data_IF_700449433091
#
_entry.id   IF_700449433091
#
_cell.length_a   1.000
_cell.length_b   1.000
_cell.length_c   1.000
_cell.angle_alpha   90.00
_cell.angle_beta   90.00
_cell.angle_gamma   90.00
#
_symmetry.space_group_name_H-M   'P 1'
#
loop_
_entity.id
_entity.type
_entity.pdbx_description
1 polymer ?
#
# COMPACT_ATOMS: atom_id res chain seq x y z
N UNK A 1 49.26 -4.96 -33.98
CA UNK A 1 49.34 -3.72 -33.40
C UNK A 1 47.69 -3.79 -33.07
N UNK A 2 47.07 -4.78 -32.66
CA UNK A 2 45.26 -4.63 -32.27
C UNK A 2 45.14 -5.04 -31.23
N UNK A 3 45.34 -4.49 -30.19
CA UNK A 3 44.77 -5.74 -28.95
C UNK A 3 44.68 -4.03 -28.35
N UNK A 4 44.00 -3.17 -27.87
CA UNK A 4 44.32 -2.07 -26.97
C UNK A 4 42.47 -1.69 -26.74
N UNK A 5 41.72 -2.16 -27.37
CA UNK A 5 40.04 -1.52 -27.83
C UNK A 5 39.22 -2.01 -26.59
N UNK A 6 39.39 -3.47 -25.95
CA UNK A 6 38.32 -4.28 -25.40
C UNK A 6 38.37 -3.78 -24.19
N UNK A 7 39.13 -3.24 -23.38
CA UNK A 7 39.50 -2.52 -22.11
C UNK A 7 38.55 -1.33 -21.85
N UNK A 8 38.48 -0.70 -21.97
CA UNK A 8 37.67 0.60 -21.93
C UNK A 8 35.97 0.61 -21.99
N UNK A 9 35.50 -0.66 -22.82
CA UNK A 9 34.01 -0.74 -23.34
C UNK A 9 33.35 -1.27 -21.80
N UNK A 10 33.99 -2.66 -21.40
CA UNK A 10 33.83 -3.36 -19.95
C UNK A 10 33.56 -2.13 -18.70
N UNK A 11 34.75 -1.40 -18.76
CA UNK A 11 35.04 -0.89 -17.71
C UNK A 11 34.17 0.19 -17.35
N UNK A 12 33.95 1.09 -18.72
CA UNK A 12 32.71 2.19 -18.67
C UNK A 12 31.50 1.83 -18.55
N UNK A 13 31.06 0.55 -19.09
CA UNK A 13 29.48 -0.52 -19.12
C UNK A 13 29.58 -0.81 -17.34
N UNK A 14 30.43 -1.07 -16.54
CA UNK A 14 30.19 -1.68 -15.28
C UNK A 14 30.64 -0.43 -14.24
N UNK A 15 30.46 0.65 -14.84
CA UNK A 15 30.52 2.61 -13.68
C UNK A 15 29.40 2.71 -14.31
N UNK A 16 28.44 2.63 -15.71
CA UNK A 16 27.20 3.04 -15.89
C UNK A 16 26.28 1.91 -14.80
N UNK A 17 26.00 1.01 -14.99
CA UNK A 17 25.08 -0.23 -14.17
C UNK A 17 25.31 0.22 -12.49
N UNK A 18 26.69 0.34 -12.28
CA UNK A 18 26.62 0.90 -10.76
C UNK A 18 26.27 2.19 -10.24
N UNK A 19 25.95 3.13 -11.38
CA UNK A 19 25.41 4.27 -11.14
C UNK A 19 23.69 4.49 -11.43
N UNK A 20 23.45 3.56 -12.35
CA UNK A 20 22.12 3.28 -12.63
C UNK A 20 21.69 2.42 -11.46
N UNK A 21 21.92 1.62 -11.15
CA UNK A 21 21.63 0.65 -9.55
C UNK A 21 21.48 2.29 -8.61
N UNK A 22 22.71 2.70 -8.48
CA UNK A 22 22.50 3.72 -7.65
C UNK A 22 21.22 4.97 -7.09
N UNK A 23 21.60 5.09 -8.32
CA UNK A 23 19.84 6.01 -8.78
C UNK A 23 18.40 5.41 -8.77
N UNK A 24 18.60 4.15 -9.32
CA UNK A 24 17.54 3.45 -9.12
C UNK A 24 17.03 3.34 -7.85
N UNK A 25 18.27 2.61 -6.26
CA UNK A 25 17.95 2.86 -5.07
C UNK A 25 17.35 4.25 -4.78
N UNK A 26 18.17 5.46 -4.55
CA UNK A 26 17.80 6.22 -4.58
C UNK A 26 16.17 7.00 -4.43
N UNK A 27 15.92 6.75 -5.81
CA UNK A 27 14.56 6.46 -6.27
C UNK A 27 13.21 5.80 -5.37
N UNK A 28 13.94 4.57 -5.21
CA UNK A 28 13.20 4.07 -4.48
C UNK A 28 13.08 4.34 -2.81
N UNK A 29 13.93 4.69 -1.89
CA UNK A 29 14.22 4.95 -0.74
C UNK A 29 13.36 6.45 -1.15
N UNK A 30 13.63 7.67 -1.60
CA UNK A 30 13.01 8.63 -1.35
C UNK A 30 11.83 8.52 -1.22
N UNK A 31 11.02 7.63 -2.28
CA UNK A 31 9.57 7.40 -2.45
C UNK A 31 9.30 6.88 -1.13
N UNK A 32 10.03 5.46 -0.85
CA UNK A 32 9.16 5.33 0.38
C UNK A 32 9.48 5.65 1.99
N UNK A 33 10.57 6.88 2.26
CA UNK A 33 9.92 7.99 2.90
C UNK A 33 9.24 8.97 3.29
N UNK A 34 8.56 9.38 1.90
CA UNK A 34 7.30 9.69 1.65
C UNK A 34 6.22 9.27 1.77
N UNK A 35 5.90 8.25 1.87
CA UNK A 35 5.21 6.70 1.81
C UNK A 35 5.36 6.89 3.38
N UNK A 36 6.12 6.82 4.31
CA UNK A 36 5.67 6.42 5.69
C UNK A 36 5.68 7.41 6.39
N UNK A 37 6.22 8.59 5.85
CA UNK A 37 5.97 9.97 6.31
C UNK A 37 4.27 10.80 6.37
N UNK A 38 3.57 10.12 5.22
CA UNK A 38 2.45 10.09 4.97
C UNK A 38 1.37 9.13 5.66
N UNK A 39 2.34 7.69 5.56
CA UNK A 39 0.58 7.10 6.55
C UNK A 39 1.12 7.59 8.08
N UNK A 40 2.18 7.80 8.40
CA UNK A 40 1.94 8.20 9.83
C UNK A 40 1.59 9.13 10.44
N UNK A 41 0.91 10.77 9.47
CA UNK A 41 0.41 11.75 9.26
C UNK A 41 -1.36 11.05 9.48
N UNK A 42 -2.14 10.40 8.77
CA UNK A 42 -3.42 10.55 8.91
C UNK A 42 -3.46 9.95 10.55
N UNK A 43 -3.14 9.51 11.39
CA UNK A 43 -3.46 9.21 12.85
C UNK A 43 -3.69 10.42 13.10
N UNK A 44 -2.32 10.98 13.28
CA UNK A 44 -2.04 12.93 13.64
C UNK A 44 -3.00 13.31 13.38
N UNK A 45 -3.52 13.67 11.60
CA UNK A 45 -4.33 14.42 11.32
C UNK A 45 -6.20 14.06 12.43
N UNK A 46 -6.30 12.90 12.79
CA UNK A 46 -7.56 11.92 13.30
C UNK A 46 -7.40 12.65 14.79
N UNK A 47 -6.43 12.96 15.55
CA UNK A 47 -6.03 13.46 16.88
C UNK A 47 -6.18 14.76 16.44
N UNK A 48 -5.53 15.74 15.37
CA UNK A 48 -6.26 17.16 16.02
C UNK A 48 -7.71 17.60 15.31
N UNK A 49 -8.82 16.56 14.95
CA UNK A 49 -10.15 16.66 14.92
C UNK A 49 -10.23 16.42 16.22
N UNK A 50 -9.69 15.37 16.89
CA UNK A 50 -10.63 15.15 17.95
C UNK A 50 -10.01 14.17 19.16
N UNK A 51 -10.04 14.62 20.12
CA UNK A 51 -9.73 14.01 21.38
C UNK A 51 -10.13 12.49 22.13
N UNK A 52 -11.12 12.38 21.03
CA UNK A 52 -12.05 10.78 21.57
C UNK A 52 -11.15 9.84 20.59
N UNK A 53 -10.59 8.92 20.99
CA UNK A 53 -10.05 8.09 20.71
C UNK A 53 -10.69 6.93 19.73
N UNK A 54 -12.16 7.27 19.91
CA UNK A 54 -12.85 6.32 18.81
C UNK A 54 -12.98 7.24 17.57
N UNK A 55 -13.09 8.19 17.33
CA UNK A 55 -13.66 9.54 16.65
C UNK A 55 -11.79 9.68 15.85
N UNK A 56 -10.48 9.08 16.80
CA UNK A 56 -9.52 9.14 15.75
C UNK A 56 -9.46 7.97 15.17
N UNK A 57 -9.54 7.14 15.49
CA UNK A 57 -9.54 5.78 14.88
C UNK A 57 -10.77 5.80 13.67
N UNK A 58 -11.99 6.37 13.76
CA UNK A 58 -12.87 6.80 12.33
C UNK A 58 -12.50 8.15 12.01
N UNK A 59 -11.70 8.73 12.35
CA UNK A 59 -11.40 10.04 11.25
C UNK A 59 -10.19 9.44 10.80
N UNK A 60 -9.10 8.32 11.39
CA UNK A 60 -8.52 7.81 10.56
C UNK A 60 -8.97 6.76 9.55
N UNK A 61 -9.39 6.02 9.34
CA UNK A 61 -9.95 5.30 8.42
C UNK A 61 -11.06 6.09 7.67
N UNK A 62 -11.59 6.87 8.26
CA UNK A 62 -12.27 7.91 7.12
C UNK A 62 -11.30 8.74 6.15
N UNK A 63 -10.34 9.80 7.27
CA UNK A 63 -9.34 10.04 6.36
C UNK A 63 -8.37 9.12 5.47
N UNK A 64 -8.58 7.89 5.39
CA UNK A 64 -8.38 7.10 4.68
C UNK A 64 -9.10 7.12 3.72
N UNK A 65 -10.01 7.43 3.96
CA UNK A 65 -10.95 7.47 2.35
C UNK A 65 -12.38 9.10 2.23
N UNK A 66 -12.47 10.31 2.71
CA UNK A 66 -12.97 11.25 3.11
C UNK A 66 -12.48 12.28 3.80
N UNK A 67 -12.02 13.42 3.05
CA UNK A 67 -12.26 15.20 2.99
C UNK A 67 -13.06 15.07 1.20
N UNK A 68 -13.95 15.57 0.60
CA UNK A 68 -14.02 15.49 -0.35
C UNK A 68 -13.68 14.29 -1.37
N UNK A 69 -14.53 13.21 -0.73
CA UNK A 69 -14.09 12.12 -1.87
C UNK A 69 -13.52 11.91 -2.83
N UNK A 70 -14.38 12.58 -3.95
CA UNK A 70 -13.65 13.00 -5.40
C UNK A 70 -12.27 12.94 -5.85
N UNK A 71 -12.24 14.43 -5.21
CA UNK A 71 -10.31 14.79 -5.43
C UNK A 71 -9.86 13.89 -5.00
N UNK A 72 -10.04 13.55 -3.44
CA UNK A 72 -8.99 12.67 -2.90
C UNK A 72 -8.94 10.97 -3.29
N UNK A 73 -10.02 10.67 -3.97
CA UNK A 73 -10.31 9.25 -4.55
C UNK A 73 -9.10 9.61 -5.98
N UNK A 74 -9.89 10.46 -6.69
CA UNK A 74 -8.76 11.12 -7.38
C UNK A 74 -6.88 11.07 -7.76
N UNK A 75 -6.55 11.95 -6.50
CA UNK A 75 -5.51 11.42 -5.85
C UNK A 75 -4.85 10.50 -5.98
N UNK A 76 -5.40 9.69 -4.67
CA UNK A 76 -4.95 8.17 -3.98
C UNK A 76 -5.12 7.21 -4.89
N UNK A 77 -6.00 7.65 -5.84
CA UNK A 77 -5.81 6.65 -7.29
C UNK A 77 -5.13 6.83 -8.24
N UNK A 78 -4.66 7.88 -8.83
CA UNK A 78 -3.40 8.44 -9.21
C UNK A 78 -2.00 8.11 -8.67
N UNK A 79 -2.22 8.46 -7.31
CA UNK A 79 -0.78 8.19 -6.92
C UNK A 79 -0.89 6.95 -6.51
N UNK A 80 -1.85 6.11 -5.67
CA UNK A 80 -1.51 4.59 -5.59
C UNK A 80 -1.38 3.82 -6.93
N UNK A 81 -1.85 4.34 -8.63
CA UNK A 81 -1.57 3.89 -10.15
C UNK A 81 -0.34 4.15 -10.24
N UNK A 82 0.02 5.45 -9.77
CA UNK A 82 1.90 5.97 -9.74
C UNK A 82 2.88 5.05 -9.06
N UNK A 83 2.26 4.88 -7.91
CA UNK A 83 3.39 3.78 -6.86
C UNK A 83 2.83 2.55 -7.07
N UNK A 84 2.28 1.78 -7.50
CA UNK A 84 1.96 0.64 -8.34
C UNK A 84 3.03 0.21 -9.03
N UNK A 85 2.86 1.54 -10.23
CA UNK A 85 4.04 1.54 -11.95
C UNK A 85 4.90 1.45 -11.31
N UNK A 86 5.57 2.27 -10.31
CA UNK A 86 6.78 3.04 -9.99
C UNK A 86 7.20 2.33 -9.51
N UNK A 87 7.16 1.08 -8.12
CA UNK A 87 7.85 0.01 -7.70
C UNK A 87 7.38 -0.91 -8.23
N UNK A 88 6.78 -1.45 -9.46
CA UNK A 88 6.61 -3.13 -10.09
C UNK A 88 7.84 -2.28 -10.74
N UNK A 89 8.06 -1.03 -11.85
CA UNK A 89 8.87 -0.68 -12.20
C UNK A 89 10.34 -1.11 -11.98
N UNK A 90 10.50 -0.76 -10.65
CA UNK A 90 11.68 -0.50 -10.08
C UNK A 90 12.60 -1.95 -9.91
N UNK A 91 11.46 -3.27 -9.42
CA UNK A 91 11.72 -4.20 -9.26
C UNK A 91 11.76 -5.11 -10.52
N UNK A 92 11.51 -4.66 -11.76
CA UNK A 92 11.26 -5.48 -12.99
C UNK A 92 12.89 -4.85 -13.74
N UNK A 93 13.21 -3.89 -13.20
CA UNK A 93 14.56 -3.07 -13.31
C UNK A 93 15.60 -3.26 -12.76
N UNK A 94 15.50 -4.09 -11.69
CA UNK A 94 16.44 -4.51 -10.84
C UNK A 94 17.73 -5.83 -11.56
N UNK A 95 17.12 -6.75 -12.70
CA UNK A 95 17.74 -7.64 -13.11
C UNK A 95 18.53 -7.32 -14.36
N UNK A 96 17.97 -5.98 -14.89
CA UNK A 96 18.83 -5.47 -16.34
C UNK A 96 19.79 -4.66 -15.69
N UNK A 97 20.21 -4.40 -14.20
CA UNK A 97 21.40 -3.14 -13.70
C UNK A 97 22.45 -3.99 -13.41
N UNK A 98 21.94 -5.36 -12.62
CA UNK A 98 22.96 -6.16 -11.97
C UNK A 98 23.08 -7.50 -12.45
N UNK A 99 24.61 -7.89 -12.24
CA UNK A 99 24.69 -9.66 -12.80
C UNK A 99 23.86 -9.96 -12.14
N UNK A 100 23.74 -11.50 -12.62
CA UNK A 100 22.73 -12.46 -11.96
C UNK A 100 23.39 -13.31 -10.92
N UNK A 101 24.63 -12.86 -10.51
CA UNK A 101 25.27 -13.53 -9.72
C UNK A 101 25.18 -12.81 -7.87
N UNK A 102 24.69 -11.58 -8.56
CA UNK A 102 24.86 -10.11 -7.31
C UNK A 102 23.27 -10.00 -6.63
N UNK A 103 22.43 -10.71 -7.97
CA UNK A 103 20.49 -10.35 -7.36
C UNK A 103 20.25 -11.03 -6.28
N UNK A 104 20.89 -11.41 -5.65
CA UNK A 104 20.39 -12.10 -4.24
C UNK A 104 20.32 -10.57 -3.26
N UNK A 105 21.69 -10.56 -3.12
CA UNK A 105 22.41 -9.40 -2.88
C UNK A 105 21.68 -7.99 -3.14
N UNK A 106 21.64 -7.91 -4.44
CA UNK A 106 21.09 -6.25 -4.63
C UNK A 106 19.89 -6.39 -4.16
N UNK A 107 18.60 -7.24 -4.38
CA UNK A 107 17.15 -8.03 -4.16
C UNK A 107 17.36 -7.52 -2.41
N UNK A 108 18.01 -8.14 -1.74
CA UNK A 108 18.29 -7.83 -0.42
C UNK A 108 18.28 -6.34 0.26
N UNK A 109 19.51 -5.88 -0.43
CA UNK A 109 19.90 -4.44 0.12
C UNK A 109 18.64 -3.63 -0.29
N UNK A 110 17.82 -4.06 -1.79
CA UNK A 110 16.97 -3.17 -1.91
C UNK A 110 15.56 -3.26 -0.70
N UNK A 111 15.55 -4.08 -0.50
CA UNK A 111 14.54 -4.92 0.64
C UNK A 111 14.54 -4.18 1.80
N UNK A 112 15.73 -3.92 1.95
CA UNK A 112 15.95 -3.45 3.45
C UNK A 112 15.86 -2.11 3.31
N UNK A 113 16.65 -0.84 2.26
CA UNK A 113 16.69 0.35 2.44
C UNK A 113 15.39 0.90 2.17
N UNK A 114 14.16 -0.10 1.12
CA UNK A 114 13.08 0.67 0.98
C UNK A 114 12.21 0.46 2.34
N UNK A 115 12.37 -0.62 3.18
CA UNK A 115 11.28 -1.06 4.21
C UNK A 115 12.21 -0.12 5.34
N UNK A 116 13.29 0.18 5.41
CA UNK A 116 14.12 0.75 6.50
C UNK A 116 13.44 2.20 6.40
N UNK A 117 13.07 2.79 5.43
CA UNK A 117 12.90 4.15 4.79
C UNK A 117 11.45 4.01 5.07
N UNK A 118 10.75 3.40 5.00
CA UNK A 118 9.29 3.28 5.24
C UNK A 118 8.66 3.53 6.15
N UNK A 119 9.02 2.33 6.60
CA UNK A 119 8.51 1.61 7.95
C UNK A 119 9.53 2.29 9.40
N UNK A 120 10.82 2.83 8.98
CA UNK A 120 11.45 3.52 10.44
C UNK A 120 11.49 4.92 10.39
N UNK A 121 12.24 4.92 8.95
CA UNK A 121 12.64 6.54 9.25
C UNK A 121 11.23 7.86 8.58
N UNK A 122 10.44 6.98 8.17
CA UNK A 122 9.17 7.68 7.20
C UNK A 122 8.06 8.19 8.86
N UNK A 123 7.77 7.49 9.48
CA UNK A 123 7.14 7.69 10.55
C UNK A 123 7.22 8.82 11.09
N UNK A 124 8.74 8.52 12.02
CA UNK A 124 9.25 9.81 12.56
C UNK A 124 9.41 11.37 11.92
N UNK A 125 9.64 11.01 10.83
CA UNK A 125 9.97 12.25 10.19
C UNK A 125 8.31 12.51 9.80
N UNK A 126 7.02 11.81 9.26
CA UNK A 126 6.19 12.36 9.58
C UNK A 126 5.15 13.10 10.45
N UNK A 127 5.51 12.61 11.81
CA UNK A 127 5.51 12.59 12.71
C UNK A 127 6.33 14.69 13.16
N UNK A 128 7.71 14.82 13.01
CA UNK A 128 8.23 15.74 13.37
C UNK A 128 7.49 17.07 12.49
N UNK A 129 7.13 16.58 10.64
CA UNK A 129 6.74 17.38 10.23
C UNK A 129 4.53 18.21 10.23
N UNK A 130 4.25 16.64 10.74
CA UNK A 130 3.06 17.59 11.03
C UNK A 130 3.09 17.97 12.47
N UNK A 131 4.22 18.01 13.57
CA UNK A 131 4.18 19.00 14.43
C UNK A 131 4.05 20.32 14.01
N UNK A 132 5.02 20.71 12.63
CA UNK A 132 5.24 21.96 12.15
C UNK A 132 3.90 22.12 11.81
N UNK A 133 3.48 21.38 11.16
CA UNK A 133 1.93 21.92 10.13
C UNK A 133 1.29 20.29 9.60
N UNK A 134 0.02 20.64 9.91
CA UNK A 134 -1.00 19.32 9.51
C UNK A 134 -0.46 19.00 7.53
N UNK A 135 -0.42 20.16 7.14
CA UNK A 135 -0.48 19.91 5.34
C UNK A 135 1.14 18.97 5.00
N UNK A 136 2.25 19.36 6.05
CA UNK A 136 3.62 19.05 5.37
C UNK A 136 3.71 17.44 4.84
N UNK A 137 3.90 16.79 5.80
CA UNK A 137 3.40 15.72 5.84
C UNK A 137 3.16 15.15 3.84
N UNK A 138 2.06 15.54 3.53
CA UNK A 138 1.43 15.68 2.44
C UNK A 138 2.58 15.84 1.04
N UNK A 139 2.75 17.17 1.45
CA UNK A 139 3.78 17.98 0.34
C UNK A 139 5.30 17.31 0.39
N UNK A 140 5.89 17.11 1.63
CA UNK A 140 7.04 16.04 1.56
C UNK A 140 6.58 14.85 0.73
N UNK A 141 5.78 14.11 1.19
CA UNK A 141 5.36 12.59 0.08
C UNK A 141 5.54 13.25 -1.55
N UNK A 142 4.29 14.56 -1.72
CA UNK A 142 4.85 14.80 -3.04
C UNK A 142 6.12 15.29 -3.92
N UNK A 143 6.90 16.00 -2.99
CA UNK A 143 7.94 16.29 -3.30
C UNK A 143 8.79 14.93 -3.50
N UNK A 144 8.70 14.11 -2.80
CA UNK A 144 9.67 12.71 -2.35
C UNK A 144 9.47 12.01 -3.78
N UNK A 145 7.70 11.77 -3.93
CA UNK A 145 7.86 11.51 -4.91
C UNK A 145 8.19 12.01 -6.88
N UNK A 146 7.98 13.39 -6.57
CA UNK A 146 8.61 14.37 -8.04
C UNK A 146 10.11 13.86 -8.23
N UNK A 147 11.07 13.94 -6.69
CA UNK A 147 12.25 13.44 -6.97
C UNK A 147 12.55 11.89 -7.33
N UNK A 148 11.56 11.32 -7.04
CA UNK A 148 12.03 9.91 -7.49
C UNK A 148 11.69 9.40 -8.90
N UNK A 149 10.76 10.77 -9.33
CA UNK A 149 10.75 10.37 -11.22
C UNK A 149 11.95 11.08 -11.64
N UNK A 150 12.35 12.31 -11.24
CA UNK A 150 13.59 12.79 -12.17
C UNK A 150 14.67 12.00 -12.06
N UNK A 151 14.86 11.16 -10.46
CA UNK A 151 15.81 10.22 -10.57
C UNK A 151 15.79 8.70 -11.40
N UNK A 152 14.77 8.48 -11.67
CA UNK A 152 14.20 7.06 -12.75
C UNK A 152 14.56 7.90 -13.57
N UNK A 153 13.98 9.27 -14.61
CA UNK A 153 14.18 9.41 -16.00
C UNK A 153 15.67 9.27 -16.10
N UNK A 154 16.52 9.75 -15.05
CA UNK A 154 17.72 9.59 -15.47
C UNK A 154 18.89 7.83 -15.88
N UNK A 155 17.58 7.05 -15.79
CA UNK A 155 18.15 5.99 -15.72
C UNK A 155 18.48 5.87 -17.39
N UNK A 156 19.04 4.71 -18.08
CA UNK A 156 19.66 4.54 -19.37
C UNK A 156 18.53 4.04 -19.79
N UNK A 157 18.45 4.79 -21.31
CA UNK A 157 17.00 4.24 -21.93
C UNK A 157 17.19 2.90 -22.19
N UNK A 158 16.52 1.92 -21.84
CA UNK A 158 16.48 0.75 -22.52
C UNK A 158 15.72 0.78 -24.08
N UNK A 159 16.85 0.01 -24.91
CA UNK A 159 16.80 -0.16 -26.31
C UNK A 159 15.11 -1.62 -25.97
N UNK A 160 14.16 -1.07 -26.21
CA UNK A 160 13.25 -1.98 -26.83
C UNK A 160 13.47 -3.22 -27.42
N UNK A 161 13.12 -4.50 -26.62
CA UNK A 161 13.28 -5.62 -27.48
C UNK A 161 12.42 -6.22 -28.42
N UNK A 162 12.48 -6.68 -29.31
CA UNK A 162 12.33 -7.47 -30.62
C UNK A 162 10.17 -7.13 -30.43
N UNK A 163 9.64 -7.06 -31.01
CA UNK A 163 8.18 -5.97 -31.24
C UNK A 163 7.45 -6.27 -29.60
N UNK A 164 6.69 -5.52 -29.13
CA UNK A 164 6.02 -5.38 -28.00
C UNK A 164 4.52 -6.33 -27.74
N UNK A 165 5.35 -7.42 -27.01
CA UNK A 165 4.19 -8.56 -26.99
C UNK A 165 3.04 -7.43 -26.04
N UNK A 166 1.70 -7.70 -26.46
CA UNK A 166 0.67 -7.08 -26.23
C UNK A 166 0.85 -7.32 -24.16
N UNK A 167 0.85 -6.34 -23.60
CA UNK A 167 0.75 -6.89 -22.05
C UNK A 167 -0.16 -7.91 -21.19
N UNK A 168 -1.33 -8.03 -22.60
CA UNK A 168 -2.23 -8.94 -22.10
C UNK A 168 -1.59 -10.53 -22.10
N UNK A 169 -1.12 -10.39 -23.57
CA UNK A 169 -0.16 -11.85 -23.68
C UNK A 169 0.94 -12.54 -23.06
N UNK A 170 1.35 -11.31 -22.54
CA UNK A 170 2.97 -11.35 -21.92
C UNK A 170 2.25 -12.05 -20.51
N UNK A 171 1.23 -11.20 -19.67
CA UNK A 171 0.70 -11.60 -18.94
C UNK A 171 0.25 -13.09 -18.27
N UNK A 172 -0.26 -13.41 -19.63
CA UNK A 172 -0.90 -15.05 -19.74
C UNK A 172 -0.15 -16.02 -19.86
N UNK A 173 1.18 -15.10 -20.82
CA UNK A 173 2.58 -16.20 -20.66
C UNK A 173 2.92 -16.57 -19.35
N UNK A 174 3.42 -15.48 -18.40
CA UNK A 174 4.05 -15.41 -17.52
C UNK A 174 2.76 -16.59 -16.37
N UNK A 175 1.32 -16.27 -16.35
CA UNK A 175 0.63 -16.52 -15.75
C UNK A 175 0.93 -18.19 -15.67
N UNK A 176 0.74 -19.05 -17.23
CA UNK A 176 0.86 -20.13 -17.55
C UNK A 176 1.87 -21.01 -16.99
N UNK A 177 3.47 -20.02 -17.33
CA UNK A 177 4.30 -20.48 -16.66
C UNK A 177 4.61 -20.79 -15.06
N UNK A 178 4.43 -19.54 -14.41
CA UNK A 178 4.15 -20.08 -13.09
C UNK A 178 3.16 -20.83 -12.55
N UNK A 179 1.91 -21.24 -13.31
CA UNK A 179 1.07 -22.35 -13.31
C UNK A 179 1.56 -23.66 -13.36
N UNK A 180 2.86 -23.78 -14.32
CA UNK A 180 3.24 -24.91 -14.95
C UNK A 180 4.87 -25.81 -13.77
N UNK A 181 5.39 -24.36 -13.09
CA UNK A 181 6.59 -24.87 -12.06
C UNK A 181 5.96 -24.93 -10.27
N UNK A 182 6.23 -25.85 -10.29
CA UNK A 182 5.55 -26.53 -8.94
C UNK A 182 5.93 -25.37 -7.74
N UNK A 183 7.47 -25.33 -7.56
CA UNK A 183 7.86 -24.17 -6.45
C UNK A 183 7.58 -23.20 -6.28
N UNK A 184 7.58 -22.60 -7.57
CA UNK A 184 7.59 -20.96 -7.20
C UNK A 184 5.82 -20.64 -7.67
N UNK A 185 4.73 -21.92 -8.20
CA UNK A 185 3.58 -21.86 -7.61
C UNK A 185 2.84 -22.24 -6.16
N UNK A 186 4.04 -23.05 -5.91
CA UNK A 186 3.81 -23.46 -3.66
C UNK A 186 3.78 -21.67 -3.32
N UNK A 187 5.11 -21.45 -3.51
CA UNK A 187 5.32 -20.07 -2.68
C UNK A 187 4.35 -18.99 -3.04
N UNK A 188 3.88 -18.65 -4.68
CA UNK A 188 2.94 -17.31 -4.51
C UNK A 188 2.13 -17.59 -3.85
N UNK A 189 1.76 -18.99 -3.54
CA UNK A 189 -0.36 -19.38 -3.07
C UNK A 189 0.30 -19.07 -1.35
N UNK A 190 1.67 -19.48 -1.02
CA UNK A 190 2.10 -19.60 0.62
C UNK A 190 1.70 -18.26 0.50
N UNK A 191 2.55 -17.01 0.05
CA UNK A 191 3.01 -15.66 0.07
C UNK A 191 1.44 -14.84 -0.39
N UNK A 192 0.44 -15.23 -0.63
CA UNK A 192 -0.34 -14.86 -1.53
C UNK A 192 -1.82 -14.77 0.19
N UNK A 193 -1.20 -15.70 0.53
CA UNK A 193 -2.55 -16.52 1.67
C UNK A 193 -1.92 -16.30 3.29
N UNK A 194 -0.34 -15.80 3.20
CA UNK A 194 0.31 -14.83 4.02
C UNK A 194 -0.18 -13.78 4.40
N UNK A 195 -0.04 -12.72 3.27
CA UNK A 195 -0.33 -11.75 2.95
C UNK A 195 -2.04 -11.38 3.28
N UNK A 196 -2.91 -12.22 2.26
CA UNK A 196 -4.00 -11.92 3.15
C UNK A 196 -4.47 -12.22 4.49
N UNK A 197 -4.02 -13.36 4.97
CA UNK A 197 -4.32 -12.97 6.52
C UNK A 197 -3.44 -12.00 7.60
N UNK A 198 -2.48 -11.48 6.91
CA UNK A 198 -1.87 -10.22 7.63
C UNK A 198 -2.85 -9.20 7.66
N UNK A 199 -3.36 -9.07 6.43
CA UNK A 199 -4.08 -7.78 5.94
C UNK A 199 -5.69 -8.08 6.84
N UNK A 200 -6.21 -9.49 6.74
CA UNK A 200 -7.33 -9.56 7.76
C UNK A 200 -7.09 -9.20 8.93
N UNK A 201 -5.73 -9.46 9.74
CA UNK A 201 -5.66 -9.46 10.92
C UNK A 201 -5.36 -7.62 11.19
N UNK A 202 -4.62 -6.99 10.32
CA UNK A 202 -5.10 -5.78 10.54
C UNK A 202 -6.28 -4.91 10.30
N UNK A 203 -6.78 -5.62 9.44
CA UNK A 203 -8.37 -5.09 9.66
C UNK A 203 -9.47 -5.35 10.46
N UNK A 204 -9.25 -6.33 11.37
CA UNK A 204 -10.16 -7.15 12.31
C UNK A 204 -9.38 -6.17 13.43
N UNK A 205 -7.69 -6.14 13.70
CA UNK A 205 -7.48 -5.51 14.89
C UNK A 205 -8.31 -3.94 14.95
N UNK A 206 -8.29 -3.07 13.67
CA UNK A 206 -8.48 -1.58 13.73
C UNK A 206 -10.74 -1.60 13.82
N UNK A 207 -10.64 -2.22 13.61
CA UNK A 207 -12.56 -2.81 13.61
C UNK A 207 -12.74 -3.39 15.54
N UNK A 208 -11.77 -4.05 16.01
CA UNK A 208 -11.81 -3.85 17.64
C UNK A 208 -11.59 -2.89 18.28
N UNK A 209 -10.81 -2.37 17.86
CA UNK A 209 -9.78 -1.06 18.64
C UNK A 209 -11.02 -0.09 18.59
N UNK A 210 -11.96 0.44 17.09
CA UNK A 210 -13.35 0.78 17.38
C UNK A 210 -14.28 0.37 18.02
N UNK A 211 -14.38 -0.94 17.78
CA UNK A 211 -15.58 -1.42 18.40
C UNK A 211 -15.20 -1.27 20.27
N UNK A 212 -13.92 -1.97 21.14
CA UNK A 212 -13.77 -1.42 22.63
C UNK A 212 -13.87 -0.40 22.46
N UNK A 213 -13.27 0.74 21.79
CA UNK A 213 -13.42 2.23 22.09
C UNK A 213 -15.06 2.61 22.41
N UNK A 214 -15.72 2.23 21.08
CA UNK A 214 -16.77 2.12 21.33
C UNK A 214 -17.86 2.06 22.38
N UNK A 215 -17.72 0.86 23.08
CA UNK A 215 -18.13 0.81 24.33
C UNK A 215 -17.86 1.62 25.82
N UNK A 216 -16.28 1.40 25.76
CA UNK A 216 -15.77 1.71 27.03
C UNK A 216 -16.52 3.73 27.11
N UNK A 217 -15.90 4.56 26.07
CA UNK A 217 -16.91 5.70 26.06
C UNK A 217 -18.60 5.54 26.19
N UNK A 218 -19.11 4.68 25.71
CA UNK A 218 -20.62 4.70 26.24
C UNK A 218 -21.05 4.69 27.65
N UNK A 219 -19.93 3.72 28.50
CA UNK A 219 -19.79 3.70 29.40
C UNK A 219 -19.38 4.77 30.80
N UNK A 220 -18.53 5.57 29.92
CA UNK A 220 -17.75 6.75 30.87
C UNK A 220 -18.65 7.87 30.56
N UNK A 221 -20.25 8.49 28.95
CA UNK A 221 -20.53 9.46 28.92
C UNK A 221 -21.93 9.10 29.05
N UNK A 222 -22.34 7.92 29.33
CA UNK A 222 -23.88 7.67 29.86
C UNK A 222 -24.01 7.35 30.59
N UNK A 223 -24.97 7.95 31.58
CA UNK A 223 -25.09 8.47 33.12
C UNK A 223 -25.71 6.13 33.74
N UNK A 224 -25.40 5.97 34.93
CA UNK A 224 -25.42 4.74 35.30
C UNK A 224 -27.07 4.27 34.64
N UNK A 225 -27.62 5.00 35.42
CA UNK A 225 -29.37 5.26 34.82
C UNK A 225 -29.99 4.84 33.87
N UNK A 226 -28.97 4.94 32.78
CA UNK A 226 -29.23 5.51 31.24
C UNK A 226 -28.85 4.27 30.42
N UNK A 227 -27.34 3.49 30.89
CA UNK A 227 -26.71 3.13 30.25
C UNK A 227 -27.70 1.94 29.48
N UNK A 228 -28.51 1.12 30.46
CA UNK A 228 -29.05 -0.27 29.76
C UNK A 228 -30.13 0.49 28.25
N UNK A 229 -30.34 1.68 29.04
CA UNK A 229 -31.61 1.97 27.45
C UNK A 229 -30.76 2.66 26.60
N UNK A 230 -29.81 3.49 26.56
CA UNK A 230 -28.99 3.53 25.23
C UNK A 230 -28.66 2.87 24.43
N UNK A 231 -27.71 1.24 25.10
CA UNK A 231 -27.42 0.05 24.86
C UNK A 231 -28.55 -0.22 24.07
N UNK A 232 -30.01 -0.32 24.30
CA UNK A 232 -30.73 -1.14 23.43
C UNK A 232 -31.12 -0.16 22.04
N UNK A 233 -31.48 1.06 22.80
CA UNK A 233 -31.33 1.69 21.63
C UNK A 233 -30.49 1.31 20.00
N UNK A 234 -29.00 1.84 20.55
CA UNK A 234 -27.80 1.13 19.82
C UNK A 234 -28.02 -0.36 19.30
N UNK A 235 -28.77 -1.33 19.98
CA UNK A 235 -28.13 -2.55 19.70
C UNK A 235 -29.54 -2.50 18.64
N UNK A 236 -31.00 -2.26 18.85
CA UNK A 236 -32.26 -2.10 17.76
C UNK A 236 -31.51 -1.70 16.55
N UNK A 237 -31.14 -0.35 16.34
CA UNK A 237 -30.29 0.26 15.18
C UNK A 237 -29.37 -0.98 14.52
N UNK A 238 -28.37 -1.04 15.31
CA UNK A 238 -27.24 -1.99 14.83
C UNK A 238 -27.82 -3.34 14.02
N UNK A 239 -28.66 -4.15 15.03
CA UNK A 239 -29.28 -5.32 14.45
C UNK A 239 -30.59 -5.08 13.55
N UNK A 240 -30.97 -3.31 13.92
CA UNK A 240 -32.08 -3.48 12.81
C UNK A 240 -31.46 -3.39 11.10
N UNK A 241 -30.04 -2.91 10.68
CA UNK A 241 -30.04 -2.60 9.77
C UNK A 241 -29.32 -4.30 9.02
N UNK A 242 -28.76 -5.12 9.94
CA UNK A 242 -28.41 -6.38 9.35
C UNK A 242 -29.57 -7.09 8.78
N UNK A 243 -30.97 -7.33 8.46
CA UNK A 243 -31.79 -7.44 8.02
C UNK A 243 -31.61 -6.79 6.56
N UNK A 244 -31.77 -6.08 6.74
CA UNK A 244 -31.17 -4.63 5.13
C UNK A 244 -30.18 -4.59 4.13
N UNK A 245 -28.94 -5.43 4.90
CA UNK A 245 -28.12 -5.66 4.85
C UNK A 245 -28.12 -6.79 4.44
N UNK A 246 -29.03 -7.86 4.46
CA UNK A 246 -29.14 -9.48 4.22
C UNK A 246 -29.58 -9.42 2.80
N UNK A 247 -30.29 -8.58 2.73
CA UNK A 247 -32.12 -8.36 1.68
C UNK A 247 -31.38 -7.94 0.63
N UNK A 248 -30.41 -6.99 0.73
CA UNK A 248 -29.38 -6.51 -0.13
C UNK A 248 -28.34 -7.54 -1.02
N UNK A 249 -27.79 -8.16 0.21
CA UNK A 249 -26.79 -9.35 0.12
C UNK A 249 -27.45 -10.28 -0.62
N UNK A 250 -28.62 -10.52 -0.54
CA UNK A 250 -29.52 -11.50 -1.21
C UNK A 250 -29.48 -11.41 -3.13
N UNK A 251 -29.86 -9.94 -3.15
CA UNK A 251 -30.38 -9.47 -4.19
C UNK A 251 -29.07 -9.28 -5.11
N UNK A 252 -28.01 -8.62 -4.56
CA UNK A 252 -26.80 -9.10 -5.03
C UNK A 252 -26.35 -10.55 -5.65
N UNK A 253 -26.60 -11.88 -4.36
CA UNK A 253 -26.55 -13.00 -4.94
C UNK A 253 -27.37 -13.64 -5.80
N UNK A 254 -28.23 -12.75 -6.40
CA UNK A 254 -29.11 -13.44 -7.15
C UNK A 254 -28.78 -12.58 -8.55
N UNK A 255 -28.48 -11.45 -8.74
CA UNK A 255 -28.35 -11.28 -10.43
C UNK A 255 -26.82 -11.41 -10.52
N UNK A 256 -25.65 -11.89 -9.76
CA UNK A 256 -24.56 -11.34 -9.98
C UNK A 256 -23.96 -12.96 -9.26
N UNK A 257 -24.78 -13.88 -9.12
CA UNK A 257 -24.72 -15.85 -8.51
C UNK A 257 -23.62 -15.34 -7.14
N UNK A 258 -23.88 -16.29 -6.71
CA UNK A 258 -23.38 -16.69 -5.05
C UNK A 258 -21.94 -16.59 -5.09
N UNK A 259 -21.35 -16.98 -6.33
CA UNK A 259 -19.23 -16.57 -6.32
C UNK A 259 -19.41 -15.02 -6.04
N UNK A 260 -20.07 -14.24 -6.36
CA UNK A 260 -20.05 -12.51 -6.81
C UNK A 260 -20.16 -11.76 -4.99
N UNK A 261 -21.21 -12.85 -4.18
CA UNK A 261 -21.68 -12.44 -2.86
C UNK A 261 -20.81 -12.92 -2.16
N UNK A 262 -19.50 -13.57 -1.97
CA UNK A 262 -18.71 -14.16 -0.88
C UNK A 262 -17.74 -12.72 -0.24
N UNK A 263 -17.11 -12.31 -1.69
CA UNK A 263 -16.19 -10.84 -1.40
C UNK A 263 -16.94 -9.73 -0.65
N UNK A 264 -18.43 -9.62 -1.40
CA UNK A 264 -18.81 -8.69 -0.68
C UNK A 264 -19.11 -8.82 0.48
N UNK A 265 -19.68 -10.06 1.44
CA UNK A 265 -20.16 -10.11 2.31
C UNK A 265 -18.54 -10.38 3.75
N UNK A 266 -18.03 -10.52 3.05
CA UNK A 266 -16.56 -10.27 3.72
C UNK A 266 -16.35 -9.19 4.03
N UNK A 267 -16.40 -7.69 3.04
CA UNK A 267 -16.56 -6.57 3.29
C UNK A 267 -17.36 -6.15 3.99
N UNK A 268 -18.32 -6.43 4.26
CA UNK A 268 -19.83 -5.95 5.03
C UNK A 268 -19.38 -6.50 6.64
N UNK A 269 -19.29 -7.77 6.70
CA UNK A 269 -18.80 -7.95 8.45
C UNK A 269 -17.62 -7.42 9.03
N UNK A 270 -16.62 -6.39 7.90
CA UNK A 270 -15.89 -5.67 8.67
C UNK A 270 -16.17 -4.59 8.78
N UNK A 271 -17.14 -3.94 8.56
CA UNK A 271 -17.90 -2.67 9.21
C UNK A 271 -19.19 -2.75 10.63
N UNK A 272 -19.37 -3.81 10.50
CA UNK A 272 -20.52 -4.12 11.87
C UNK A 272 -19.57 -4.72 12.94
#
# INVERSE_FOLDING_TARGET
MVSMGYGRAEVGRRDSTSAAYRRLQAAAIVSNLGDGAFVAAVPLLAVTVTRDMRLVSLVAAVAAGAVEIRWLVVAAFLLGACEVVAGNAAHAALPSLVPVEDLRWANGRQFAATNTARTFAGPPIGGLLFGMGAGLPFVFDAVSFAASVVLLRRLPRRRPGPSPVPMRRAVGEGLRWLAGHRLLRALAILLALNLFCFQLATVTLVLLAVSVVTVSLRQTVVPAALLGRVNVVYRMLSAGLTPLGAVAGGFVAHDWGMRAAYPIAGWCGVLS
#
